data_IF_072014431789
#
_entry.id   IF_072014431789
#
_cell.length_a   1.000
_cell.length_b   1.000
_cell.length_c   1.000
_cell.angle_alpha   90.00
_cell.angle_beta   90.00
_cell.angle_gamma   90.00
#
_symmetry.space_group_name_H-M   'P 1'
#
loop_
_entity.id
_entity.type
_entity.pdbx_description
1 polymer ?
#
# COMPACT_ATOMS: atom_id res chain seq x y z
N UNK A 1 -1.90 -9.31 -10.53
CA UNK A 1 -2.52 -9.88 -9.43
C UNK A 1 -3.52 -11.40 -10.09
N UNK A 2 -3.69 -12.59 -9.77
CA UNK A 2 -4.69 -13.36 -9.85
C UNK A 2 -5.78 -13.59 -8.98
N UNK A 3 -6.50 -13.42 -9.24
CA UNK A 3 -7.98 -13.17 -8.63
C UNK A 3 -8.90 -14.59 -8.93
N UNK A 4 -9.13 -15.64 -7.45
CA UNK A 4 -9.96 -16.64 -7.48
C UNK A 4 -11.14 -15.98 -6.62
N UNK A 5 -12.82 -16.44 -7.30
CA UNK A 5 -13.60 -15.86 -6.33
C UNK A 5 -13.86 -17.24 -6.40
N UNK A 6 -14.65 -17.73 -5.16
CA UNK A 6 -15.27 -19.14 -4.60
C UNK A 6 -16.77 -18.80 -4.78
N UNK A 7 -17.83 -19.50 -4.77
CA UNK A 7 -19.29 -19.42 -5.03
C UNK A 7 -19.70 -18.68 -3.93
N UNK A 8 -18.91 -18.84 -3.21
CA UNK A 8 -19.95 -17.80 -1.80
C UNK A 8 -19.50 -16.49 -1.76
N UNK A 9 -19.60 -16.07 -3.43
CA UNK A 9 -19.09 -14.72 -3.55
C UNK A 9 -17.47 -13.74 -2.17
N UNK A 10 -17.32 -14.69 -1.72
CA UNK A 10 -15.42 -14.32 -0.81
C UNK A 10 -14.73 -14.48 -2.25
N UNK A 11 -13.64 -13.51 -2.43
CA UNK A 11 -13.09 -13.72 -3.56
C UNK A 11 -11.29 -13.62 -2.30
N UNK A 12 -10.07 -14.12 -2.97
CA UNK A 12 -8.98 -14.17 -2.67
C UNK A 12 -8.03 -13.71 -4.19
N UNK A 13 -6.96 -12.78 -4.54
CA UNK A 13 -6.16 -12.74 -4.65
C UNK A 13 -4.42 -12.21 -4.20
N UNK A 14 -3.52 -12.60 -5.12
CA UNK A 14 -2.39 -12.80 -4.55
C UNK A 14 -1.67 -12.38 -5.96
N UNK A 15 -0.53 -12.03 -6.03
CA UNK A 15 0.74 -11.85 -7.01
C UNK A 15 1.46 -10.61 -6.72
N UNK A 16 2.55 -10.40 -7.91
CA UNK A 16 3.59 -9.30 -7.34
C UNK A 16 2.95 -8.04 -7.25
N UNK A 17 3.67 -7.04 -6.84
CA UNK A 17 2.92 -5.56 -7.00
C UNK A 17 4.68 -4.66 -6.95
N UNK A 18 4.83 -3.77 -8.23
CA UNK A 18 5.69 -2.96 -8.52
C UNK A 18 5.59 -1.73 -8.24
N UNK A 19 5.84 -0.96 -7.24
CA UNK A 19 5.75 0.91 -6.74
C UNK A 19 7.12 1.37 -7.45
N UNK A 20 6.89 2.73 -7.65
CA UNK A 20 7.63 3.50 -8.26
C UNK A 20 7.22 5.09 -7.27
N UNK A 21 8.24 5.17 -6.09
CA UNK A 21 8.33 6.53 -5.16
C UNK A 21 8.31 7.75 -5.89
N UNK A 22 7.30 8.73 -6.26
CA UNK A 22 7.20 10.05 -6.75
C UNK A 22 8.20 11.01 -5.56
N UNK A 23 7.41 10.79 -3.89
CA UNK A 23 7.74 11.69 -2.63
C UNK A 23 7.88 10.88 -1.90
N UNK A 24 8.90 11.41 -0.75
CA UNK A 24 9.28 11.57 0.49
C UNK A 24 9.66 12.32 1.50
N UNK A 25 8.77 12.55 2.48
CA UNK A 25 9.05 13.41 3.66
C UNK A 25 9.02 12.78 4.92
N UNK A 26 10.34 13.34 5.73
CA UNK A 26 9.44 13.38 7.26
C UNK A 26 9.14 14.46 7.94
N UNK A 27 8.11 14.32 8.41
CA UNK A 27 7.21 15.43 9.18
C UNK A 27 7.50 15.04 10.53
N UNK A 28 8.04 16.16 11.10
CA UNK A 28 8.25 15.97 12.39
C UNK A 28 6.94 17.52 13.23
N UNK A 29 6.44 16.80 14.09
CA UNK A 29 5.38 17.49 14.83
C UNK A 29 5.50 17.42 15.80
N UNK A 30 5.65 19.40 16.26
CA UNK A 30 6.07 19.43 18.15
C UNK A 30 4.96 19.95 18.77
N UNK A 31 4.06 20.06 19.57
CA UNK A 31 3.07 20.47 19.94
C UNK A 31 3.48 21.54 21.32
N UNK A 32 3.94 22.65 21.23
CA UNK A 32 4.53 23.89 21.90
C UNK A 32 3.26 24.41 22.64
N UNK A 33 2.51 24.11 23.56
CA UNK A 33 1.33 24.64 24.33
C UNK A 33 0.53 24.97 23.88
N UNK A 34 -0.61 24.06 23.66
CA UNK A 34 -2.00 24.42 23.12
C UNK A 34 -2.63 25.45 21.84
N UNK A 35 -1.54 25.94 21.26
CA UNK A 35 -1.86 27.26 20.09
C UNK A 35 -1.16 26.90 18.67
N UNK A 36 -0.10 26.80 19.03
CA UNK A 36 1.25 26.56 18.09
C UNK A 36 1.66 25.42 18.07
N UNK A 37 1.53 24.71 17.10
CA UNK A 37 2.14 23.25 16.55
C UNK A 37 3.63 24.01 15.29
N UNK A 38 4.49 23.54 15.68
CA UNK A 38 5.66 23.65 14.86
C UNK A 38 5.69 22.45 14.07
N UNK A 39 5.51 21.98 12.57
CA UNK A 39 5.76 21.39 11.97
C UNK A 39 7.54 21.30 10.98
N UNK A 40 8.10 20.74 11.10
CA UNK A 40 9.43 20.83 10.17
C UNK A 40 9.08 19.30 9.35
N UNK A 41 9.31 19.79 7.89
CA UNK A 41 9.49 18.94 7.28
C UNK A 41 10.50 18.40 6.04
N UNK A 42 11.48 17.48 6.40
CA UNK A 42 12.34 16.86 5.63
C UNK A 42 12.55 15.85 4.58
N UNK A 43 13.17 16.60 3.26
CA UNK A 43 13.18 15.49 2.11
C UNK A 43 13.71 14.43 2.02
N UNK A 44 13.22 13.24 1.90
CA UNK A 44 14.07 12.11 2.74
C UNK A 44 14.35 11.17 1.22
N UNK A 45 13.59 11.61 -0.27
CA UNK A 45 13.29 11.15 -1.12
C UNK A 45 14.90 10.46 -1.60
N UNK A 46 16.15 11.29 -1.32
CA UNK A 46 17.22 10.99 -2.36
C UNK A 46 17.78 9.61 -1.04
N UNK A 47 17.21 9.43 -0.13
CA UNK A 47 17.93 8.18 1.13
C UNK A 47 17.17 7.23 0.58
N UNK A 48 15.83 6.85 -0.15
CA UNK A 48 15.47 5.76 -0.36
C UNK A 48 15.62 5.32 -2.15
N UNK A 49 15.55 3.95 -2.61
CA UNK A 49 15.48 3.61 -4.12
C UNK A 49 13.93 3.92 -4.46
N UNK A 50 13.74 4.48 -5.92
CA UNK A 50 12.55 4.78 -6.26
C UNK A 50 12.33 3.41 -6.71
N UNK A 51 12.48 2.67 -6.85
CA UNK A 51 11.91 1.33 -7.32
C UNK A 51 11.64 0.32 -5.69
N UNK A 52 10.13 -0.06 -5.85
CA UNK A 52 10.20 -0.89 -5.04
C UNK A 52 8.91 -2.32 -5.60
N UNK A 53 9.35 -3.52 -4.84
CA UNK A 53 9.09 -4.32 -5.24
C UNK A 53 8.11 -6.00 -4.38
N UNK A 54 7.55 -6.30 -4.60
CA UNK A 54 6.92 -7.32 -3.36
C UNK A 54 5.50 -8.05 -3.75
N UNK A 55 5.27 -8.96 -2.67
CA UNK A 55 4.07 -9.54 -2.90
C UNK A 55 2.89 -8.82 -2.53
N UNK A 56 1.79 -8.93 -2.77
CA UNK A 56 0.34 -8.72 -2.52
C UNK A 56 -0.42 -9.76 -2.48
N UNK A 57 -0.94 -9.28 -1.60
CA UNK A 57 -2.19 -10.65 -1.09
C UNK A 57 -3.43 -10.31 -0.68
N UNK A 58 -4.59 -10.43 -0.98
CA UNK A 58 -5.90 -9.69 -0.37
C UNK A 58 -6.99 -10.86 -0.53
N UNK A 59 -8.07 -10.20 0.23
CA UNK A 59 -9.26 -11.30 0.32
C UNK A 59 -10.29 -9.72 0.27
N UNK A 60 -11.75 -10.09 -0.12
CA UNK A 60 -12.84 -9.51 -0.65
C UNK A 60 -14.39 -10.52 -0.17
N UNK A 61 -14.86 -9.89 -0.42
CA UNK A 61 -16.54 -9.80 -1.26
C UNK A 61 -17.21 -9.45 -2.02
N UNK A 62 -18.14 -10.24 -2.99
CA UNK A 62 -18.80 -9.38 -4.15
C UNK A 62 -20.39 -9.42 -3.53
N UNK A 63 -20.78 -8.38 -3.89
CA UNK A 63 -21.84 -7.90 -2.61
C UNK A 63 -23.27 -8.00 -4.35
N UNK A 64 -23.03 -8.33 -5.00
CA UNK A 64 -24.34 -8.73 -6.20
C UNK A 64 -23.60 -10.29 -6.81
N UNK A 65 -24.93 -10.20 -7.50
CA UNK A 65 -24.40 -11.37 -8.49
C UNK A 65 -24.11 -11.20 -10.13
N UNK A 66 -23.54 -12.03 -10.42
CA UNK A 66 -22.79 -11.58 -12.02
C UNK A 66 -21.30 -10.42 -11.74
N UNK A 67 -21.37 -9.15 -12.58
CA UNK A 67 -20.49 -8.56 -11.91
C UNK A 67 -20.58 -7.68 -11.23
N UNK A 68 -20.81 -8.07 -9.72
CA UNK A 68 -20.86 -7.25 -8.50
C UNK A 68 -20.17 -6.21 -8.43
N UNK A 69 -20.35 -4.92 -7.28
CA UNK A 69 -19.16 -4.48 -6.99
C UNK A 69 -18.41 -5.39 -5.44
N UNK A 70 -17.11 -5.24 -5.97
CA UNK A 70 -15.94 -6.13 -4.82
C UNK A 70 -15.82 -5.09 -3.94
N UNK A 71 -16.27 -5.16 -2.42
CA UNK A 71 -15.06 -4.65 -1.31
C UNK A 71 -14.15 -5.51 -0.79
N UNK A 72 -13.06 -5.37 -0.64
CA UNK A 72 -12.07 -6.11 -0.31
C UNK A 72 -10.67 -4.93 0.32
N UNK A 73 -10.06 -6.00 1.35
CA UNK A 73 -8.87 -5.20 1.91
C UNK A 73 -7.30 -6.06 1.24
N UNK A 74 -6.43 -5.58 0.83
CA UNK A 74 -5.33 -6.34 0.49
C UNK A 74 -4.08 -5.39 1.32
N UNK A 75 -3.00 -6.77 1.59
CA UNK A 75 -2.02 -6.70 2.47
C UNK A 75 -0.43 -6.73 1.42
N UNK A 76 0.08 -5.77 1.16
CA UNK A 76 1.25 -5.10 0.31
C UNK A 76 2.48 -5.87 1.26
N UNK A 77 3.44 -6.41 1.03
CA UNK A 77 5.43 -6.32 1.85
C UNK A 77 6.00 -6.69 0.45
N UNK A 78 6.97 -5.77 0.73
CA UNK A 78 8.08 -5.07 -0.10
C UNK A 78 9.40 -6.07 0.13
N UNK A 79 9.81 -6.70 -0.88
CA UNK A 79 10.90 -8.10 -0.99
C UNK A 79 12.04 -6.66 -0.86
N UNK A 80 12.02 -5.81 -0.93
CA UNK A 80 13.37 -5.45 -1.72
C UNK A 80 13.49 -4.15 -0.61
N UNK A 81 15.03 -4.31 -0.41
CA UNK A 81 15.15 -3.16 0.56
C UNK A 81 15.42 -1.86 -0.29
N UNK A 82 14.58 -0.96 0.46
CA UNK A 82 13.88 0.58 0.71
C UNK A 82 15.13 1.74 0.47
N UNK A 83 16.08 1.24 1.31
CA UNK A 83 17.10 2.10 2.11
C UNK A 83 18.53 2.31 0.76
N UNK A 84 19.03 2.89 0.90
CA UNK A 84 20.34 3.41 -0.10
C UNK A 84 21.37 2.82 0.69
N UNK A 85 21.27 3.58 2.12
CA UNK A 85 22.39 3.18 2.70
C UNK A 85 22.92 2.06 3.37
N UNK A 86 23.87 1.22 3.05
CA UNK A 86 24.15 -0.58 3.06
C UNK A 86 24.49 -0.30 4.84
N UNK A 87 24.57 0.74 5.20
CA UNK A 87 24.97 0.80 7.27
C UNK A 87 24.15 0.61 7.78
N UNK A 88 22.84 0.87 7.56
CA UNK A 88 21.70 0.65 8.25
C UNK A 88 20.96 -0.72 7.88
N UNK A 89 19.97 -1.25 9.36
CA UNK A 89 19.12 -2.25 8.81
C UNK A 89 18.41 -2.32 7.50
N UNK A 90 18.14 -3.53 6.98
CA UNK A 90 17.11 -3.32 5.80
C UNK A 90 15.82 -3.04 6.24
N UNK A 91 15.04 -1.95 5.64
CA UNK A 91 13.92 -1.81 5.20
C UNK A 91 12.59 -1.93 4.19
N UNK A 92 11.78 -2.20 4.71
CA UNK A 92 10.93 -3.01 3.74
C UNK A 92 9.18 -1.93 4.00
N UNK A 93 8.68 -1.93 2.75
CA UNK A 93 7.52 -1.09 2.76
C UNK A 93 6.41 -2.52 2.77
N UNK A 94 5.56 -1.97 3.89
CA UNK A 94 4.15 -2.70 4.20
C UNK A 94 2.59 -1.74 3.81
N UNK A 95 1.76 -1.95 3.55
CA UNK A 95 0.74 -1.11 3.00
C UNK A 95 -0.12 -2.03 3.28
N UNK A 96 -1.39 -1.88 4.25
CA UNK A 96 -2.97 -2.07 4.02
C UNK A 96 -3.44 -1.14 2.85
N UNK A 97 -4.30 -1.56 1.83
CA UNK A 97 -5.37 -1.39 1.19
C UNK A 97 -6.43 -1.52 1.15
N UNK A 98 -7.77 -0.66 1.24
CA UNK A 98 -8.89 -0.76 1.25
C UNK A 98 -9.34 -0.82 -0.48
N UNK A 99 -10.58 -2.07 -0.51
CA UNK A 99 -10.38 -1.59 -2.13
C UNK A 99 -12.05 -1.78 -2.43
N UNK A 100 -12.48 -0.78 -3.50
CA UNK A 100 -13.68 -0.78 -3.64
C UNK A 100 -13.68 -0.67 -5.22
N UNK A 101 -14.20 -2.17 -5.97
CA UNK A 101 -14.39 -2.20 -7.24
C UNK A 101 -15.77 -2.19 -8.04
N UNK A 102 -15.89 -0.63 -8.39
CA UNK A 102 -17.38 -0.28 -9.17
C UNK A 102 -17.37 -0.92 -10.71
N UNK A 103 -18.32 -2.12 -10.97
CA UNK A 103 -18.51 -2.49 -12.37
C UNK A 103 -18.86 -1.67 -13.29
N UNK A 104 -18.32 -1.75 -14.36
CA UNK A 104 -18.90 -0.29 -15.66
C UNK A 104 -18.98 -1.20 -16.81
N UNK A 105 -20.15 -1.60 -17.49
CA UNK A 105 -20.89 -2.12 -18.56
C UNK A 105 -21.28 -3.50 -18.01
N UNK A 106 -21.73 -4.32 -18.69
CA UNK A 106 -22.41 -5.89 -18.46
C UNK A 106 -21.18 -6.52 -19.53
#
# INVERSE_FOLDING_TARGET
MIKYTFQNHIYLKAGIQLGLMYNGYDTFINSLNAEDDLEYEVNIKKQYHPLDGGLAFGIGYRLMGGDGMNLGVNYYHGLIDVRIDDSSPAEYNSAVYLNIGIPIGK
#
